data_IF_926019875516
#
_entry.id   IF_926019875516
#
_cell.length_a   1.000
_cell.length_b   1.000
_cell.length_c   1.000
_cell.angle_alpha   90.00
_cell.angle_beta   90.00
_cell.angle_gamma   90.00
#
_symmetry.space_group_name_H-M   'P 1'
#
loop_
_entity.id
_entity.type
_entity.pdbx_description
1 polymer ?
#
# COMPACT_ATOMS: atom_id res chain seq x y z
N UNK A 1 -38.02 32.93 17.31
CA UNK A 1 -39.59 32.20 18.10
C UNK A 1 -38.67 30.70 17.82
N UNK A 2 -38.47 30.15 19.34
CA UNK A 2 -38.29 29.00 19.75
C UNK A 2 -37.14 28.04 19.17
N UNK A 3 -36.53 27.85 19.82
CA UNK A 3 -35.42 27.08 20.87
C UNK A 3 -36.08 25.50 21.55
N UNK A 4 -35.69 24.63 20.88
CA UNK A 4 -35.34 23.40 21.63
C UNK A 4 -34.72 22.16 21.31
N UNK A 5 -33.46 21.70 21.18
CA UNK A 5 -32.94 21.17 22.40
C UNK A 5 -32.54 19.49 21.82
N UNK A 6 -31.15 18.80 22.55
CA UNK A 6 -30.34 17.74 21.89
C UNK A 6 -30.70 16.76 22.33
N UNK A 7 -30.23 15.47 22.06
CA UNK A 7 -29.11 14.35 22.30
C UNK A 7 -29.16 13.03 21.03
N UNK A 8 -27.97 12.59 21.36
CA UNK A 8 -27.08 11.97 21.61
C UNK A 8 -27.34 10.45 22.11
N UNK A 9 -27.60 9.70 21.73
CA UNK A 9 -26.93 8.33 22.81
C UNK A 9 -26.20 7.40 21.48
N UNK A 10 -25.05 6.78 22.38
CA UNK A 10 -24.44 5.86 21.85
C UNK A 10 -24.94 4.14 21.55
N UNK A 11 -24.45 3.30 20.65
CA UNK A 11 -25.13 2.06 20.78
C UNK A 11 -23.86 1.14 21.25
N UNK A 12 -23.73 0.29 22.24
CA UNK A 12 -23.06 -0.76 22.19
C UNK A 12 -24.16 -2.53 22.52
N UNK A 13 -24.03 -2.53 22.17
CA UNK A 13 -24.73 -4.03 21.41
C UNK A 13 -24.05 -5.59 22.09
N UNK A 14 -24.54 -5.93 23.06
CA UNK A 14 -23.95 -7.21 23.62
C UNK A 14 -25.58 -7.95 23.63
N UNK A 15 -24.51 -9.65 23.35
CA UNK A 15 -25.84 -10.71 22.62
C UNK A 15 -25.94 -11.43 24.56
N UNK A 16 -27.20 -12.11 24.25
CA UNK A 16 -27.64 -12.96 25.08
C UNK A 16 -29.12 -13.71 24.28
N UNK A 17 -28.70 -15.27 23.98
CA UNK A 17 -29.47 -16.32 24.51
C UNK A 17 -31.08 -16.50 24.55
N UNK A 18 -31.71 -17.41 23.53
CA UNK A 18 -32.56 -18.24 23.82
C UNK A 18 -32.50 -19.73 23.34
N UNK A 19 -32.83 -20.67 25.02
CA UNK A 19 -32.34 -21.39 24.59
C UNK A 19 -34.13 -22.51 24.37
N UNK A 20 -34.27 -23.27 23.22
CA UNK A 20 -35.32 -24.77 23.62
C UNK A 20 -34.62 -26.04 23.59
N UNK A 21 -35.45 -27.27 24.35
CA UNK A 21 -34.49 -28.63 24.86
C UNK A 21 -34.95 -29.29 24.19
N UNK A 22 -34.49 -31.10 24.36
CA UNK A 22 -35.78 -31.67 24.45
C UNK A 22 -34.54 -33.27 25.34
N UNK A 23 -35.23 -33.87 26.05
CA UNK A 23 -34.78 -34.40 27.34
C UNK A 23 -33.98 -36.06 26.60
N UNK A 24 -33.25 -36.54 28.08
CA UNK A 24 -33.23 -37.18 29.28
C UNK A 24 -33.29 -38.92 29.08
N UNK A 25 -32.57 -39.62 29.41
CA UNK A 25 -32.09 -39.70 31.21
C UNK A 25 -30.48 -40.67 31.17
N UNK A 26 -29.77 -40.79 32.57
CA UNK A 26 -28.89 -40.80 33.11
C UNK A 26 -29.80 -42.69 33.57
N UNK A 27 -28.34 -43.45 33.83
CA UNK A 27 -27.51 -43.38 34.98
C UNK A 27 -26.03 -44.28 35.09
N UNK A 28 -25.36 -43.76 36.22
CA UNK A 28 -24.54 -44.63 37.56
C UNK A 28 -23.36 -45.61 36.54
N UNK A 29 -22.40 -45.02 37.61
CA UNK A 29 -21.48 -45.67 38.16
C UNK A 29 -20.53 -46.84 38.23
N UNK A 30 -19.83 -47.24 38.74
CA UNK A 30 -18.88 -48.13 39.08
C UNK A 30 -18.00 -49.45 38.42
N UNK A 31 -16.39 -49.03 38.88
CA UNK A 31 -15.53 -50.19 39.18
C UNK A 31 -14.36 -50.58 38.66
N UNK A 32 -13.27 -50.90 38.80
CA UNK A 32 -12.16 -51.04 38.21
C UNK A 32 -12.10 -52.95 38.29
N UNK A 33 -10.80 -53.19 36.91
CA UNK A 33 -10.10 -54.28 37.22
C UNK A 33 -9.09 -54.19 37.20
N UNK A 34 -8.29 -54.95 38.55
CA UNK A 34 -6.86 -54.91 38.66
C UNK A 34 -6.26 -56.18 37.75
N UNK A 35 -5.24 -56.41 37.54
CA UNK A 35 -4.18 -57.04 37.13
C UNK A 35 -2.83 -56.93 37.19
N UNK A 36 -2.22 -58.23 38.49
CA UNK A 36 -0.92 -57.82 38.94
C UNK A 36 0.21 -58.40 38.47
N UNK A 37 1.58 -57.98 39.47
CA UNK A 37 2.57 -58.42 39.40
C UNK A 37 3.83 -57.74 38.36
N UNK A 38 5.29 -57.25 38.65
CA UNK A 38 5.84 -57.62 39.22
C UNK A 38 7.14 -56.18 39.65
N UNK A 39 7.54 -56.79 41.28
CA UNK A 39 8.36 -55.58 41.94
C UNK A 39 9.79 -56.47 40.76
N UNK A 40 10.66 -55.21 40.98
CA UNK A 40 11.74 -55.27 40.80
C UNK A 40 12.53 -53.57 42.19
N UNK A 41 12.99 -54.03 43.15
CA UNK A 41 13.40 -53.37 43.86
C UNK A 41 14.89 -52.55 43.07
N UNK A 42 15.34 -51.21 43.37
CA UNK A 42 16.78 -51.00 43.73
C UNK A 42 16.74 -49.39 43.21
N UNK A 43 17.03 -48.14 43.84
CA UNK A 43 17.72 -47.20 43.75
C UNK A 43 17.31 -46.24 43.53
N UNK A 44 16.56 -44.92 44.38
CA UNK A 44 17.02 -43.47 44.17
C UNK A 44 18.03 -43.03 43.34
N UNK A 45 17.96 -42.27 42.18
CA UNK A 45 19.33 -41.00 42.13
C UNK A 45 18.67 -39.68 41.90
N UNK A 46 18.48 -39.24 42.80
CA UNK A 46 18.28 -37.56 42.74
C UNK A 46 19.07 -36.83 41.73
N UNK A 47 18.79 -36.66 40.26
CA UNK A 47 19.48 -35.53 39.55
C UNK A 47 18.92 -34.33 39.82
N UNK A 48 19.58 -33.71 39.98
CA UNK A 48 19.48 -31.64 39.91
C UNK A 48 18.86 -31.12 39.21
N UNK A 49 17.52 -30.85 38.71
CA UNK A 49 16.82 -30.28 37.73
C UNK A 49 17.01 -28.95 37.21
N UNK A 50 18.44 -28.33 38.44
CA UNK A 50 18.79 -27.23 38.32
C UNK A 50 20.13 -27.27 36.72
N UNK A 51 20.67 -28.12 36.97
CA UNK A 51 21.67 -28.20 35.76
C UNK A 51 21.54 -28.35 34.39
N UNK A 52 19.93 -28.61 33.57
CA UNK A 52 20.02 -29.16 32.53
C UNK A 52 19.14 -27.60 31.81
N UNK A 53 18.93 -26.78 33.14
CA UNK A 53 17.91 -25.84 32.62
C UNK A 53 18.88 -24.52 31.34
N UNK A 54 19.98 -24.69 32.32
CA UNK A 54 21.06 -23.57 31.73
C UNK A 54 22.18 -23.92 30.57
N UNK A 55 22.12 -25.05 30.13
CA UNK A 55 22.43 -25.42 28.89
C UNK A 55 21.40 -25.40 27.13
N UNK A 56 20.13 -25.88 27.95
CA UNK A 56 19.12 -25.37 27.12
C UNK A 56 18.89 -24.04 26.63
N UNK A 57 18.72 -23.28 27.44
CA UNK A 57 18.82 -22.08 27.22
C UNK A 57 19.58 -21.14 26.69
N UNK A 58 21.16 -21.48 26.90
CA UNK A 58 22.39 -21.17 25.97
C UNK A 58 22.60 -21.75 24.63
N UNK A 59 21.90 -22.98 24.83
CA UNK A 59 21.08 -23.55 23.21
C UNK A 59 20.56 -23.02 22.65
N UNK A 60 19.15 -22.75 23.13
CA UNK A 60 18.22 -21.98 22.31
C UNK A 60 18.55 -20.22 22.06
N UNK A 61 19.56 -19.69 23.11
CA UNK A 61 19.90 -18.55 22.51
C UNK A 61 20.95 -18.10 21.65
N UNK A 62 21.99 -19.29 21.43
CA UNK A 62 23.14 -19.62 20.26
C UNK A 62 22.16 -20.28 18.99
N UNK A 63 20.87 -20.68 19.38
CA UNK A 63 20.34 -20.67 18.26
C UNK A 63 19.55 -19.47 17.74
N UNK A 64 18.94 -18.76 18.55
CA UNK A 64 18.66 -17.23 18.13
C UNK A 64 19.24 -16.43 17.72
N UNK A 65 20.76 -16.64 17.67
CA UNK A 65 21.49 -16.02 17.15
C UNK A 65 21.77 -16.29 15.88
N UNK A 66 21.90 -17.57 15.52
CA UNK A 66 21.98 -17.83 13.94
C UNK A 66 20.90 -18.06 13.19
N UNK A 67 19.83 -18.09 13.96
CA UNK A 67 18.64 -17.81 13.05
C UNK A 67 18.19 -16.88 13.52
N UNK A 68 18.79 -15.43 13.92
CA UNK A 68 18.03 -14.31 14.02
C UNK A 68 18.06 -13.97 13.08
N UNK A 69 16.36 -13.02 13.04
CA UNK A 69 15.00 -12.40 11.92
C UNK A 69 16.51 -12.41 10.81
N UNK A 70 16.33 -13.24 9.37
CA UNK A 70 16.52 -12.72 8.45
C UNK A 70 16.19 -11.53 8.03
N UNK A 71 17.15 -10.37 7.90
CA UNK A 71 16.81 -8.92 7.15
C UNK A 71 15.63 -9.53 6.61
N UNK A 72 14.40 -8.57 6.73
CA UNK A 72 13.59 -9.23 5.37
C UNK A 72 13.78 -7.85 4.29
N UNK A 73 14.87 -8.15 3.39
CA UNK A 73 14.84 -7.96 2.26
C UNK A 73 13.53 -7.93 1.84
N UNK A 74 12.90 -6.26 1.70
CA UNK A 74 11.96 -5.92 1.19
C UNK A 74 12.18 -5.94 -0.63
N UNK A 75 11.78 -7.27 -0.62
CA UNK A 75 11.41 -7.51 -2.06
C UNK A 75 10.37 -6.87 -2.38
N UNK A 76 10.28 -6.44 -3.76
CA UNK A 76 8.69 -6.13 -4.20
C UNK A 76 7.94 -7.00 -5.07
N UNK A 77 7.07 -6.62 -4.83
CA UNK A 77 5.80 -7.72 -5.22
C UNK A 77 6.27 -7.81 -6.49
N UNK A 78 6.33 -9.43 -7.06
CA UNK A 78 6.66 -10.13 -8.56
C UNK A 78 5.09 -10.16 -8.98
N UNK A 79 4.80 -9.52 -10.53
CA UNK A 79 3.82 -9.85 -11.03
C UNK A 79 4.04 -10.11 -12.28
N UNK A 80 3.34 -11.37 -12.77
CA UNK A 80 3.39 -11.80 -14.30
C UNK A 80 3.17 -10.49 -15.48
N UNK A 81 4.32 -10.40 -16.49
CA UNK A 81 4.04 -9.23 -17.34
C UNK A 81 2.84 -9.24 -17.97
N UNK A 82 1.64 -8.10 -18.30
CA UNK A 82 0.88 -8.59 -19.27
C UNK A 82 0.99 -7.89 -20.82
N UNK A 83 0.44 -8.81 -21.49
CA UNK A 83 0.90 -8.55 -23.22
C UNK A 83 0.61 -6.64 -23.03
N UNK A 84 -0.22 -6.55 -22.42
CA UNK A 84 -0.85 -4.88 -22.87
C UNK A 84 0.05 -3.62 -22.18
N UNK A 85 0.91 -4.28 -21.24
CA UNK A 85 2.25 -3.81 -20.62
C UNK A 85 3.37 -3.32 -21.57
N UNK A 86 3.53 -3.95 -22.86
CA UNK A 86 4.25 -3.78 -23.71
C UNK A 86 3.91 -2.28 -24.60
N UNK A 87 5.19 -1.49 -24.97
CA UNK A 87 4.75 -0.43 -25.68
C UNK A 87 4.68 -0.91 -27.03
N UNK A 88 4.97 -1.55 -27.42
CA UNK A 88 5.22 -1.50 -29.26
C UNK A 88 4.37 -3.20 -29.29
N UNK A 89 3.26 -3.44 -30.78
CA UNK A 89 2.67 -4.66 -30.76
C UNK A 89 4.14 -5.69 -30.81
N UNK A 90 3.51 -7.30 -31.04
CA UNK A 90 4.47 -7.87 -31.58
C UNK A 90 5.01 -8.09 -32.71
N UNK A 91 4.53 -6.97 -33.77
CA UNK A 91 5.59 -6.50 -35.00
C UNK A 91 6.04 -5.87 -34.74
N UNK A 92 6.46 -4.86 -33.89
CA UNK A 92 7.70 -3.94 -33.59
C UNK A 92 7.45 -2.82 -34.53
N UNK A 93 6.47 -2.24 -34.58
CA UNK A 93 6.11 -1.39 -35.83
C UNK A 93 4.94 -0.29 -35.81
N UNK A 94 4.51 -0.59 -34.56
CA UNK A 94 3.32 0.57 -33.84
C UNK A 94 3.82 -0.03 -32.41
N UNK A 95 4.45 1.60 -31.76
CA UNK A 95 4.50 1.31 -30.46
C UNK A 95 3.88 3.04 -29.71
N UNK A 96 3.47 2.63 -29.01
CA UNK A 96 2.84 3.85 -28.37
C UNK A 96 2.55 3.95 -27.04
N UNK A 97 3.26 4.47 -26.23
CA UNK A 97 2.99 5.11 -24.88
C UNK A 97 1.83 5.82 -24.11
N UNK A 98 1.10 5.18 -23.52
CA UNK A 98 0.21 5.40 -22.95
C UNK A 98 -0.03 6.24 -21.40
N UNK A 99 -0.36 7.30 -21.49
CA UNK A 99 -0.10 8.41 -20.43
C UNK A 99 -1.16 8.76 -19.46
N UNK A 100 -1.45 8.62 -18.57
CA UNK A 100 -2.74 8.28 -17.86
C UNK A 100 -2.38 9.83 -16.90
N UNK A 101 -3.77 10.56 -17.33
CA UNK A 101 -3.41 11.72 -16.95
C UNK A 101 -4.85 12.04 -15.77
N UNK A 102 -4.15 11.97 -14.46
CA UNK A 102 -5.45 12.27 -13.31
C UNK A 102 -5.38 13.93 -13.07
N UNK A 103 -6.41 14.15 -13.22
CA UNK A 103 -6.69 15.89 -12.79
C UNK A 103 -7.97 16.07 -12.85
N UNK A 104 -8.22 17.21 -12.05
CA UNK A 104 -9.82 17.92 -12.11
C UNK A 104 -9.92 18.04 -12.64
N UNK A 105 -11.42 18.20 -13.63
CA UNK A 105 -11.79 18.86 -14.84
C UNK A 105 -12.29 19.77 -13.83
N UNK A 106 -11.82 20.99 -13.59
CA UNK A 106 -12.35 22.28 -12.89
C UNK A 106 -11.09 23.32 -13.05
N UNK A 107 -11.18 24.21 -13.42
CA UNK A 107 -10.69 25.48 -13.76
C UNK A 107 -10.19 26.08 -12.01
N UNK A 108 -11.03 25.94 -11.04
CA UNK A 108 -10.70 26.16 -9.90
C UNK A 108 -9.41 25.77 -9.25
N UNK A 109 -8.99 24.72 -10.33
CA UNK A 109 -7.54 23.95 -9.44
C UNK A 109 -6.65 24.77 -10.31
N UNK A 110 -5.17 24.80 -10.53
CA UNK A 110 -4.17 25.52 -11.04
C UNK A 110 -3.82 24.32 -12.05
N UNK A 111 -3.36 23.25 -11.35
CA UNK A 111 -2.79 22.17 -12.74
C UNK A 111 -4.66 21.16 -12.83
N UNK A 112 -5.30 21.78 -13.44
CA UNK A 112 -6.57 21.30 -14.22
C UNK A 112 -6.43 20.39 -15.76
N UNK A 113 -7.64 19.20 -15.80
CA UNK A 113 -7.20 18.76 -17.25
C UNK A 113 -7.17 19.77 -18.27
N UNK A 114 -7.83 20.95 -18.05
CA UNK A 114 -8.13 21.94 -19.27
C UNK A 114 -6.90 22.58 -19.55
N UNK A 115 -5.86 22.93 -18.67
CA UNK A 115 -4.59 23.98 -18.52
C UNK A 115 -3.99 22.86 -19.26
N UNK A 116 -3.95 21.79 -18.04
CA UNK A 116 -2.81 20.44 -18.51
C UNK A 116 -2.59 19.80 -20.05
N UNK A 117 -3.60 20.09 -20.43
CA UNK A 117 -3.48 18.56 -21.56
C UNK A 117 -3.15 19.27 -22.91
N UNK A 118 -3.27 20.98 -22.99
CA UNK A 118 -2.82 21.34 -24.40
C UNK A 118 -1.12 21.74 -24.06
N UNK A 119 -1.11 22.15 -22.59
CA UNK A 119 0.15 21.66 -22.20
C UNK A 119 1.80 20.61 -22.63
N UNK A 120 0.73 19.29 -22.62
CA UNK A 120 1.46 18.24 -22.47
C UNK A 120 1.42 17.97 -23.85
N UNK A 121 0.42 18.49 -24.75
CA UNK A 121 0.60 18.53 -25.91
C UNK A 121 1.62 19.02 -27.01
N UNK A 122 1.48 20.57 -26.50
CA UNK A 122 2.82 21.04 -26.67
C UNK A 122 4.28 20.51 -26.43
N UNK A 123 4.60 20.29 -25.15
CA UNK A 123 5.47 19.67 -24.81
C UNK A 123 5.77 18.12 -25.97
N UNK A 124 4.89 17.77 -25.94
CA UNK A 124 5.28 16.66 -27.37
C UNK A 124 5.91 16.93 -28.31
N UNK A 125 4.57 18.10 -28.76
CA UNK A 125 5.35 18.31 -30.11
C UNK A 125 6.95 18.95 -29.95
N UNK A 126 7.55 20.06 -29.10
CA UNK A 126 8.46 20.06 -28.90
C UNK A 126 9.74 19.17 -28.63
N UNK A 127 9.44 18.00 -28.06
CA UNK A 127 10.18 16.54 -27.93
C UNK A 127 10.28 16.00 -29.33
N UNK A 128 9.75 16.17 -30.43
CA UNK A 128 9.39 15.49 -31.51
C UNK A 128 10.22 16.51 -32.53
N UNK A 129 10.08 17.95 -32.07
CA UNK A 129 11.31 18.75 -32.86
C UNK A 129 12.19 18.79 -32.52
N UNK A 130 12.66 18.19 -31.26
CA UNK A 130 14.61 18.01 -31.37
C UNK A 130 14.74 16.38 -30.94
N UNK A 131 14.06 15.92 -31.76
CA UNK A 131 14.07 14.19 -32.15
C UNK A 131 14.82 13.49 -30.69
N UNK A 132 14.16 14.01 -29.37
CA UNK A 132 14.19 13.27 -28.13
C UNK A 132 13.80 11.82 -28.20
N UNK A 133 12.44 11.86 -29.17
CA UNK A 133 11.98 10.46 -28.78
C UNK A 133 11.71 9.78 -30.33
N UNK A 134 12.17 8.40 -30.55
CA UNK A 134 12.25 8.06 -31.94
C UNK A 134 10.79 8.18 -33.09
N UNK A 135 10.72 8.66 -33.98
CA UNK A 135 9.51 9.07 -34.70
C UNK A 135 8.63 7.93 -34.73
N UNK A 136 8.71 6.85 -34.59
CA UNK A 136 7.52 5.65 -34.41
C UNK A 136 7.05 5.19 -33.47
N UNK A 137 7.01 5.98 -32.28
CA UNK A 137 7.03 6.00 -30.87
C UNK A 137 5.86 7.04 -30.69
N UNK A 138 4.18 6.74 -30.47
CA UNK A 138 3.76 7.80 -30.23
C UNK A 138 2.77 8.06 -28.75
N UNK A 139 2.15 8.93 -28.67
CA UNK A 139 1.91 9.09 -27.18
C UNK A 139 0.25 8.98 -27.29
N UNK A 140 -0.14 8.25 -26.13
CA UNK A 140 -1.50 8.35 -25.74
C UNK A 140 -1.79 9.11 -24.64
N UNK A 141 -2.60 10.30 -24.27
CA UNK A 141 -2.77 10.73 -23.62
C UNK A 141 -4.08 10.52 -22.79
N UNK A 142 -4.36 9.70 -21.41
CA UNK A 142 -5.76 9.08 -21.43
C UNK A 142 -5.87 10.14 -19.68
N UNK A 143 -6.87 10.84 -20.38
CA UNK A 143 -7.38 12.15 -19.83
C UNK A 143 -8.74 11.55 -18.19
N UNK A 144 -8.13 11.28 -17.58
CA UNK A 144 -9.56 10.94 -16.37
C UNK A 144 -10.02 12.32 -14.69
N UNK A 145 -10.84 12.91 -14.82
CA UNK A 145 -11.29 13.59 -13.89
C UNK A 145 -11.57 12.57 -12.75
N UNK A 146 -10.69 13.39 -11.76
CA UNK A 146 -10.59 13.04 -10.54
C UNK A 146 -11.20 13.67 -9.39
N UNK A 147 -11.86 14.85 -9.78
CA UNK A 147 -12.92 15.89 -9.26
C UNK A 147 -12.17 15.86 -7.69
N UNK A 148 -10.95 15.70 -7.28
CA UNK A 148 -9.97 15.91 -6.20
C UNK A 148 -10.73 14.91 -5.08
N UNK A 149 -11.40 13.50 -5.60
CA UNK A 149 -11.75 12.89 -4.68
C UNK A 149 -10.85 11.97 -4.68
N UNK A 150 -10.87 11.16 -3.60
CA UNK A 150 -10.33 10.19 -3.08
C UNK A 150 -10.06 8.63 -3.48
N UNK A 151 -11.50 8.17 -3.40
CA UNK A 151 -12.10 7.37 -4.19
C UNK A 151 -12.07 7.24 -5.73
N UNK A 152 -12.59 8.08 -6.07
CA UNK A 152 -12.46 8.21 -7.62
C UNK A 152 -11.34 8.37 -8.43
N UNK A 153 -10.57 8.85 -7.57
CA UNK A 153 -9.02 9.03 -8.23
C UNK A 153 -8.52 7.58 -8.17
N UNK A 154 -8.53 6.79 -7.29
CA UNK A 154 -8.48 5.42 -7.12
C UNK A 154 -9.08 4.26 -8.25
N UNK A 155 -9.95 4.95 -8.23
CA UNK A 155 -10.80 4.13 -9.68
C UNK A 155 -10.77 4.49 -11.00
N UNK A 156 -10.52 5.72 -10.85
CA UNK A 156 -10.10 6.43 -12.65
C UNK A 156 -8.33 5.86 -13.08
N UNK A 157 -7.66 5.72 -11.79
CA UNK A 157 -6.35 5.19 -12.02
C UNK A 157 -6.22 3.86 -11.95
N UNK A 158 -7.32 2.69 -11.55
CA UNK A 158 -7.54 0.91 -12.01
C UNK A 158 -8.12 1.21 -13.78
N UNK A 159 -9.29 2.08 -13.84
CA UNK A 159 -9.48 2.26 -15.26
C UNK A 159 -8.73 2.40 -16.04
N UNK A 160 -8.05 3.05 -15.77
CA UNK A 160 -6.49 3.65 -16.95
C UNK A 160 -5.85 2.76 -16.67
N UNK A 161 -5.03 1.87 -15.57
CA UNK A 161 -4.37 1.09 -15.81
C UNK A 161 -4.56 -0.85 -16.26
N UNK A 162 -6.21 -0.81 -15.72
CA UNK A 162 -6.26 -2.20 -16.41
C UNK A 162 -6.84 -2.31 -17.56
N UNK A 163 -7.84 -1.59 -17.50
CA UNK A 163 -8.77 -1.79 -18.65
C UNK A 163 -7.96 -0.67 -19.79
N UNK A 164 -7.05 0.37 -19.71
CA UNK A 164 -6.16 1.05 -20.73
C UNK A 164 -4.94 0.84 -21.38
N UNK A 165 -4.04 0.16 -20.08
CA UNK A 165 -3.16 -0.45 -19.83
C UNK A 165 -1.95 0.66 -20.17
N UNK A 166 -2.05 1.88 -19.45
CA UNK A 166 -1.48 3.00 -19.08
C UNK A 166 -0.05 2.57 -18.14
N UNK A 167 0.92 2.91 -18.53
CA UNK A 167 2.52 2.78 -18.28
C UNK A 167 2.56 3.79 -16.95
N UNK A 168 2.29 5.19 -17.22
CA UNK A 168 2.91 6.36 -16.34
C UNK A 168 1.71 6.92 -16.02
N UNK A 169 2.01 7.35 -15.03
CA UNK A 169 0.66 8.38 -14.07
C UNK A 169 1.15 9.75 -14.07
N UNK A 170 0.58 11.00 -14.82
CA UNK A 170 0.82 12.56 -14.64
C UNK A 170 -0.59 12.81 -13.29
N UNK A 171 -0.31 13.42 -12.17
CA UNK A 171 -0.93 13.74 -11.15
C UNK A 171 -0.99 12.46 -10.41
N UNK A 172 -2.15 12.45 -9.42
CA UNK A 172 -3.07 13.44 -8.94
C UNK A 172 -2.13 14.91 -8.80
N UNK A 173 -2.95 15.76 -8.35
CA UNK A 173 -2.01 17.31 -7.52
C UNK A 173 -3.21 17.60 -6.41
N UNK A 174 -4.36 16.88 -5.74
CA UNK A 174 -5.16 17.41 -4.63
C UNK A 174 -4.39 15.99 -3.76
N UNK A 175 -3.86 16.73 -2.56
CA UNK A 175 -3.13 15.47 -1.29
C UNK A 175 -4.04 13.98 -1.01
N UNK A 176 -5.27 14.63 -1.20
CA UNK A 176 -6.02 13.18 -0.74
C UNK A 176 -6.07 11.98 -2.02
N UNK A 177 -6.41 12.71 -3.11
CA UNK A 177 -6.51 12.02 -4.17
C UNK A 177 -4.56 11.20 -4.56
N UNK A 178 -4.37 12.03 -4.56
CA UNK A 178 -2.50 11.81 -4.84
C UNK A 178 -2.17 10.21 -3.94
N UNK A 179 -2.27 10.80 -2.33
CA UNK A 179 -2.36 9.99 -1.75
C UNK A 179 -2.78 8.14 -2.02
N UNK A 180 -4.23 8.47 -2.30
CA UNK A 180 -5.00 7.13 -2.56
C UNK A 180 -4.11 6.10 -3.78
N UNK A 181 -3.87 7.11 -4.82
CA UNK A 181 -3.09 6.27 -5.62
C UNK A 181 -1.97 6.17 -5.51
N UNK A 182 -0.87 7.04 -4.98
CA UNK A 182 0.22 7.00 -4.64
C UNK A 182 0.64 5.43 -3.97
N UNK A 183 -0.34 5.12 -3.06
CA UNK A 183 -0.38 3.82 -2.22
C UNK A 183 -0.47 2.59 -2.81
N UNK A 184 -0.50 2.75 -3.74
CA UNK A 184 -1.62 1.61 -4.85
C UNK A 184 -0.77 1.34 -6.06
N UNK A 185 0.31 2.25 -6.67
CA UNK A 185 1.12 2.18 -7.83
C UNK A 185 2.28 1.00 -7.79
N UNK A 186 2.42 0.73 -6.86
CA UNK A 186 3.59 -0.46 -6.25
C UNK A 186 3.05 -1.51 -6.89
N UNK A 187 1.29 -1.66 -7.04
CA UNK A 187 1.27 -2.62 -7.10
C UNK A 187 0.35 -2.81 -8.56
N UNK A 188 0.86 -1.78 -9.51
CA UNK A 188 0.36 -1.63 -10.89
C UNK A 188 1.42 -1.83 -11.58
N UNK A 189 0.85 -2.83 -13.03
CA UNK A 189 1.57 -3.22 -13.67
C UNK A 189 3.00 -4.32 -13.52
N UNK A 190 3.50 -5.32 -13.63
CA UNK A 190 4.39 -6.40 -13.27
C UNK A 190 5.65 -5.57 -12.38
N UNK A 191 5.78 -4.42 -12.54
CA UNK A 191 7.15 -3.55 -12.14
C UNK A 191 6.67 -2.42 -11.06
N UNK A 192 5.53 -2.22 -10.86
CA UNK A 192 4.92 -0.82 -10.53
C UNK A 192 4.43 0.31 -11.67
N UNK A 193 3.98 1.12 -11.07
CA UNK A 193 3.43 2.17 -12.38
C UNK A 193 3.82 3.81 -11.78
N UNK A 194 4.68 4.05 -12.20
CA UNK A 194 5.68 5.09 -11.87
C UNK A 194 4.55 6.62 -12.10
N UNK A 195 4.74 7.59 -11.16
CA UNK A 195 3.49 8.62 -10.65
C UNK A 195 4.02 9.82 -10.63
N UNK A 196 3.97 10.65 -11.45
CA UNK A 196 5.15 11.82 -11.63
C UNK A 196 3.86 12.69 -11.24
N UNK A 197 3.54 13.57 -9.68
CA UNK A 197 2.96 14.63 -10.10
C UNK A 197 3.81 16.07 -9.45
N UNK A 198 3.20 17.54 -9.75
CA UNK A 198 3.44 18.65 -8.81
C UNK A 198 2.51 19.04 -7.84
N UNK A 199 1.82 18.39 -7.88
CA UNK A 199 1.09 18.51 -6.30
C UNK A 199 1.52 17.76 -5.33
N UNK A 200 0.71 18.07 -4.19
CA UNK A 200 1.16 17.17 -3.27
C UNK A 200 1.49 17.75 -2.30
N UNK A 201 1.32 18.83 -1.06
CA UNK A 201 2.43 19.68 -0.15
C UNK A 201 2.06 18.61 1.21
N UNK A 202 1.82 17.82 1.76
CA UNK A 202 1.89 17.10 2.96
C UNK A 202 3.38 16.90 2.56
N UNK A 203 3.85 16.43 4.01
CA UNK A 203 4.80 16.06 4.81
C UNK A 203 5.32 14.14 4.35
N UNK A 204 4.13 14.14 3.66
CA UNK A 204 4.03 12.05 4.27
C UNK A 204 4.80 11.76 2.15
N UNK A 205 4.77 12.84 1.59
CA UNK A 205 5.40 12.73 0.21
C UNK A 205 6.47 13.13 0.31
N UNK A 206 7.34 13.60 1.18
CA UNK A 206 8.79 13.82 1.61
C UNK A 206 9.86 12.49 1.99
N UNK A 207 8.68 11.48 2.69
CA UNK A 207 9.21 10.70 3.45
C UNK A 207 10.27 10.04 2.51
N UNK A 208 10.77 8.64 3.34
CA UNK A 208 11.51 7.78 2.86
C UNK A 208 11.19 7.22 1.41
N UNK A 209 11.49 6.91 0.28
CA UNK A 209 10.97 6.48 -0.72
C UNK A 209 11.71 4.99 -1.88
N UNK A 210 12.81 4.71 -0.98
CA UNK A 210 14.17 3.69 -1.50
C UNK A 210 13.54 2.38 -1.61
N UNK A 211 12.93 1.97 -0.72
CA UNK A 211 12.31 0.84 -0.52
C UNK A 211 10.64 0.57 -1.06
N UNK A 212 10.68 -1.03 -1.30
CA UNK A 212 9.52 -1.63 -2.03
C UNK A 212 8.15 -1.26 -0.79
N UNK A 213 8.94 -1.42 0.62
CA UNK A 213 8.01 -1.27 1.89
C UNK A 213 7.32 0.21 1.90
N UNK A 214 7.80 1.02 0.98
CA UNK A 214 7.96 2.72 1.59
C UNK A 214 6.38 3.23 1.29
N UNK A 215 5.97 3.97 1.72
CA UNK A 215 4.19 4.07 1.22
C UNK A 215 4.08 4.64 -0.53
N UNK A 216 5.25 5.53 -0.45
CA UNK A 216 4.88 6.40 -1.94
C UNK A 216 6.44 6.15 -2.39
N UNK A 217 6.15 4.45 -2.79
CA UNK A 217 7.82 4.40 -3.23
C UNK A 217 7.83 4.44 -4.94
N UNK A 218 6.58 4.37 -5.60
CA UNK A 218 6.33 4.59 -7.14
C UNK A 218 6.57 6.48 -7.13
N UNK A 219 6.11 7.32 -6.57
CA UNK A 219 5.88 8.67 -6.46
C UNK A 219 7.04 9.80 -6.62
N UNK A 220 6.84 10.25 -7.79
CA UNK A 220 7.77 11.46 -8.19
C UNK A 220 7.42 12.41 -7.73
N UNK A 221 7.48 13.55 -7.20
CA UNK A 221 7.45 14.86 -7.47
C UNK A 221 8.21 15.90 -7.82
N UNK A 222 7.93 16.75 -8.82
CA UNK A 222 8.83 17.62 -9.33
C UNK A 222 8.06 19.22 -8.53
N UNK A 223 6.71 19.39 -8.00
CA UNK A 223 6.31 20.42 -7.82
C UNK A 223 6.73 20.76 -6.37
N UNK A 224 5.56 21.71 -5.86
CA UNK A 224 5.42 22.32 -4.40
C UNK A 224 6.19 21.67 -3.39
N UNK A 225 6.74 22.70 -2.86
CA UNK A 225 7.28 22.49 -1.41
C UNK A 225 6.38 21.58 -0.50
N UNK A 226 6.92 21.09 0.57
CA UNK A 226 5.71 20.07 1.69
C UNK A 226 5.44 21.37 2.74
N UNK A 227 4.64 21.75 3.25
CA UNK A 227 3.94 22.37 3.95
C UNK A 227 5.27 22.43 5.23
N UNK A 228 6.08 21.19 5.70
CA UNK A 228 7.08 21.34 6.33
C UNK A 228 8.62 22.18 6.15
N UNK A 229 8.61 22.06 4.60
CA UNK A 229 9.86 22.61 3.99
C UNK A 229 9.69 24.07 4.56
N UNK A 230 8.23 24.62 3.95
CA UNK A 230 7.86 26.05 4.41
C UNK A 230 7.97 26.54 5.40
N UNK A 231 7.64 25.97 6.64
CA UNK A 231 7.48 26.12 7.67
C UNK A 231 8.80 26.04 8.57
N UNK A 232 9.73 25.37 7.94
CA UNK A 232 11.26 25.52 8.61
C UNK A 232 12.21 26.78 7.44
N UNK A 233 11.50 27.02 6.88
CA UNK A 233 11.88 28.54 5.55
C UNK A 233 11.35 29.71 6.99
N UNK A 234 10.38 29.87 6.90
CA UNK A 234 9.54 30.84 8.08
C UNK A 234 10.41 31.02 8.99
N UNK A 235 10.69 29.63 9.98
CA UNK A 235 11.67 29.92 11.24
C UNK A 235 12.47 30.21 10.90
N UNK A 236 13.68 30.02 9.69
CA UNK A 236 15.06 30.11 9.72
C UNK A 236 15.27 31.56 8.95
N UNK A 237 13.70 32.40 8.39
CA UNK A 237 13.90 33.92 8.46
C UNK A 237 13.86 34.46 9.64
N UNK A 238 13.08 34.36 9.95
CA UNK A 238 12.31 35.07 11.94
C UNK A 238 13.68 34.65 12.46
N UNK A 239 14.42 33.83 12.55
CA UNK A 239 15.85 33.50 13.37
C UNK A 239 16.87 34.20 13.18
N UNK A 240 16.30 35.33 12.09
CA UNK A 240 17.65 36.37 11.68
C UNK A 240 16.84 38.03 12.05
#
# INVERSE_FOLDING_TARGET
MQISQTNSQRQIGKQNDTESASAKPRPASLDLIEVPVAREVVNSIQISRRACLFPMLFLLFLIGLVFGPQDCVADCREEPARDCEAICDASGRNCTIRALVLLPDDNMYQASLPRVLPILKVAEQQIRSKSLIPPHIDFEWLAHDTKCDASLGVIKAMDGIIKQCAQVIFGPVCDYSLAAVSRITKYFNSQGTPLISVGGSTYDFEQKKTDCNDEFYMLLRTGMLSFETISELTINVMKR
#
